data_IF_296455751927
#
_entry.id   IF_296455751927
#
_cell.length_a   1.000
_cell.length_b   1.000
_cell.length_c   1.000
_cell.angle_alpha   90.00
_cell.angle_beta   90.00
_cell.angle_gamma   90.00
#
_symmetry.space_group_name_H-M   'P 1'
#
loop_
_entity.id
_entity.type
_entity.pdbx_description
1 polymer ?
#
# COMPACT_ATOMS: atom_id res chain seq x y z
N UNK A 1 7.65 1.29 4.95
CA UNK A 1 8.34 1.57 6.22
C UNK A 1 9.78 0.14 6.40
N UNK A 2 9.23 -0.67 5.79
CA UNK A 2 10.70 -1.64 5.34
C UNK A 2 12.19 -1.17 5.41
N UNK A 3 12.11 -0.61 4.44
CA UNK A 3 13.76 -0.17 3.65
C UNK A 3 13.80 1.10 4.29
N UNK A 4 13.40 1.49 5.58
CA UNK A 4 13.55 2.91 6.70
C UNK A 4 14.15 1.51 8.03
N UNK A 5 13.69 0.76 8.55
CA UNK A 5 13.90 -0.50 9.50
C UNK A 5 15.02 -1.18 8.82
N UNK A 6 15.34 -1.33 7.63
CA UNK A 6 16.60 -1.87 7.14
C UNK A 6 18.19 -0.89 7.32
N UNK A 7 17.44 0.41 6.41
CA UNK A 7 18.77 1.29 6.45
C UNK A 7 19.09 1.82 7.94
N UNK A 8 18.25 1.50 9.20
CA UNK A 8 18.22 1.59 10.52
C UNK A 8 19.12 0.78 11.36
N UNK A 9 18.72 -0.69 11.02
CA UNK A 9 18.67 -2.23 11.25
C UNK A 9 21.09 -1.91 10.63
N UNK A 10 21.28 -1.65 9.65
CA UNK A 10 22.23 -0.99 8.62
C UNK A 10 23.52 -0.23 9.24
N UNK A 11 22.70 0.74 9.98
CA UNK A 11 23.22 1.83 10.29
C UNK A 11 23.94 1.76 11.90
N UNK A 12 23.00 0.35 12.70
CA UNK A 12 23.22 -0.03 13.70
C UNK A 12 24.18 -1.17 13.47
N UNK A 13 25.09 -1.59 12.75
CA UNK A 13 25.66 -2.80 12.77
C UNK A 13 24.73 -4.02 12.45
N UNK A 14 23.48 -3.72 12.70
CA UNK A 14 22.00 -4.99 12.52
C UNK A 14 22.75 -5.88 14.13
N UNK A 15 23.19 -5.35 14.84
CA UNK A 15 22.94 -5.38 16.62
C UNK A 15 21.36 -5.16 16.94
N UNK A 16 21.11 -6.63 16.67
CA UNK A 16 19.27 -6.57 17.28
C UNK A 16 18.74 -5.97 18.52
N UNK A 17 19.94 -6.17 19.67
CA UNK A 17 19.62 -5.33 20.78
C UNK A 17 19.51 -3.33 20.62
N UNK A 18 20.14 -3.15 19.67
CA UNK A 18 20.12 -1.78 19.40
C UNK A 18 18.58 -1.15 18.23
N UNK A 19 18.81 -1.96 17.50
CA UNK A 19 17.84 -1.32 16.54
C UNK A 19 16.13 -2.18 16.60
N UNK A 20 15.77 -2.87 17.70
CA UNK A 20 14.98 -3.86 17.73
C UNK A 20 13.78 -2.90 18.86
N UNK A 21 14.65 -2.04 19.74
CA UNK A 21 13.74 -1.02 20.63
C UNK A 21 13.02 -0.01 19.29
N UNK A 22 13.85 0.81 18.60
CA UNK A 22 13.71 1.29 17.93
C UNK A 22 13.07 0.83 16.56
N UNK A 23 12.40 -0.13 16.23
CA UNK A 23 11.80 -0.63 15.57
C UNK A 23 10.40 -1.07 16.05
N UNK A 24 10.35 -1.41 17.39
CA UNK A 24 9.30 -1.21 18.12
C UNK A 24 8.68 0.51 18.38
N UNK A 25 9.17 1.65 18.55
CA UNK A 25 8.86 2.67 18.37
C UNK A 25 8.57 3.23 17.37
N UNK A 26 9.13 3.03 16.24
CA UNK A 26 8.34 3.30 14.98
C UNK A 26 7.16 2.77 14.51
N UNK A 27 6.90 1.12 15.05
CA UNK A 27 5.55 0.23 14.69
C UNK A 27 4.58 1.26 15.45
N UNK A 28 4.80 1.02 16.75
CA UNK A 28 3.63 2.18 17.29
C UNK A 28 2.91 2.75 16.76
N UNK A 29 4.08 4.00 16.83
CA UNK A 29 4.04 5.14 16.04
C UNK A 29 3.16 5.33 14.90
N UNK A 30 3.68 4.25 13.73
CA UNK A 30 3.68 4.00 12.94
C UNK A 30 1.38 3.51 12.54
N UNK A 31 1.54 2.47 13.39
CA UNK A 31 -0.32 1.85 13.15
C UNK A 31 -1.08 3.11 14.63
N UNK A 32 -0.88 4.14 15.00
CA UNK A 32 -0.97 5.03 15.96
C UNK A 32 -1.87 6.46 14.80
N UNK A 33 0.01 6.85 14.08
CA UNK A 33 -0.40 8.01 13.24
C UNK A 33 -0.67 7.90 11.85
N UNK A 34 -0.71 6.80 11.16
CA UNK A 34 -0.21 6.87 10.16
C UNK A 34 -0.93 5.38 9.72
N UNK A 35 -2.28 5.37 9.76
CA UNK A 35 -3.29 4.17 9.21
C UNK A 35 -2.35 3.65 7.79
N UNK A 36 -1.99 2.41 8.66
CA UNK A 36 -1.10 1.11 7.98
C UNK A 36 -1.95 0.82 7.01
N UNK A 37 -3.15 0.24 7.15
CA UNK A 37 -4.24 -0.37 6.32
C UNK A 37 -4.42 0.92 5.19
N UNK A 38 -4.84 1.95 5.30
CA UNK A 38 -5.05 3.10 4.47
C UNK A 38 -4.01 3.03 3.50
N UNK A 39 -2.97 3.42 4.21
CA UNK A 39 -1.06 3.50 3.37
C UNK A 39 -1.17 2.32 2.28
N UNK A 40 -1.04 1.25 2.72
CA UNK A 40 -1.10 -0.22 1.79
C UNK A 40 -2.24 0.16 1.27
N UNK A 41 -3.50 0.51 1.04
CA UNK A 41 -4.59 0.32 0.14
C UNK A 41 -4.36 1.35 -0.63
N UNK A 42 -4.17 2.37 -0.30
CA UNK A 42 -3.75 3.47 -1.12
C UNK A 42 -2.45 2.99 -2.21
N UNK A 43 -1.32 2.62 -1.41
CA UNK A 43 -0.76 1.99 -2.34
C UNK A 43 -0.92 0.60 -3.95
N UNK A 44 -1.38 -0.13 -2.94
CA UNK A 44 -2.27 -0.93 -4.31
C UNK A 44 -2.95 -0.25 -5.16
N UNK A 45 -3.59 0.68 -4.84
CA UNK A 45 -4.63 1.45 -6.15
C UNK A 45 -4.31 2.42 -6.42
N UNK A 46 -2.77 2.70 -6.43
CA UNK A 46 -2.08 3.47 -6.75
C UNK A 46 -1.66 2.81 -8.42
N UNK A 47 -2.19 3.55 -9.21
CA UNK A 47 -1.73 2.68 -11.20
C UNK A 47 -0.11 3.09 -11.54
N UNK A 48 0.34 3.99 -10.95
CA UNK A 48 1.84 4.61 -10.66
C UNK A 48 2.69 3.26 -10.24
N UNK A 49 2.24 2.73 -9.03
CA UNK A 49 2.54 1.57 -8.48
C UNK A 49 2.38 0.43 -8.48
N UNK A 50 1.27 0.23 -9.27
CA UNK A 50 0.50 -1.34 -8.92
C UNK A 50 0.80 -1.79 -10.53
N UNK A 51 1.08 -0.62 -11.45
CA UNK A 51 1.79 -0.90 -12.46
C UNK A 51 3.43 -1.06 -12.96
N UNK A 52 3.86 -0.66 -12.04
CA UNK A 52 5.31 -0.28 -12.08
C UNK A 52 5.70 -1.89 -12.00
N UNK A 53 7.17 -2.20 -12.56
CA UNK A 53 7.74 -2.97 -12.40
C UNK A 53 8.56 -3.73 -11.01
N UNK A 54 8.64 -2.87 -10.33
CA UNK A 54 8.83 -3.12 -8.45
C UNK A 54 7.80 -2.76 -7.93
N UNK A 55 6.60 -3.40 -8.60
CA UNK A 55 5.39 -3.43 -7.16
C UNK A 55 5.74 -4.51 -6.15
N UNK A 56 5.52 -4.11 -5.03
CA UNK A 56 5.65 -4.77 -3.84
C UNK A 56 4.43 -5.88 -3.64
N UNK A 57 4.97 -7.34 -3.66
CA UNK A 57 3.72 -7.80 -3.38
C UNK A 57 3.59 -8.44 -1.92
N UNK A 58 4.40 -7.86 -0.84
CA UNK A 58 4.11 -7.92 0.58
C UNK A 58 2.91 -7.99 1.13
N UNK A 59 2.25 -8.86 1.87
CA UNK A 59 0.61 -9.69 2.39
C UNK A 59 0.81 -8.49 2.92
N UNK A 60 0.83 -7.15 3.49
CA UNK A 60 0.37 -6.44 4.06
C UNK A 60 -0.22 -5.30 3.43
N UNK A 61 0.00 -5.09 2.44
CA UNK A 61 -0.90 -4.37 0.86
C UNK A 61 -2.61 -5.19 0.58
N UNK A 62 -2.16 -6.24 0.48
CA UNK A 62 -3.45 -7.27 0.20
C UNK A 62 -4.00 -7.18 1.65
N UNK A 63 -3.84 -7.21 2.81
CA UNK A 63 -4.30 -7.10 3.89
C UNK A 63 -4.90 -5.87 4.50
N UNK A 64 -4.17 -4.67 4.04
CA UNK A 64 -4.54 -3.22 4.50
C UNK A 64 -5.86 -3.14 3.59
N UNK A 65 -5.53 -3.46 2.11
CA UNK A 65 -7.17 -3.45 1.18
C UNK A 65 -7.79 -3.88 1.70
N UNK A 66 -7.72 -5.11 2.34
CA UNK A 66 -8.99 -6.06 2.25
C UNK A 66 -9.77 -5.19 3.84
N UNK A 67 -9.15 -4.67 4.80
CA UNK A 67 -9.17 -3.93 6.19
C UNK A 67 -10.13 -2.62 5.49
N UNK A 68 -9.45 -2.04 4.45
CA UNK A 68 -9.99 -0.72 4.41
C UNK A 68 -11.31 -0.69 3.96
N UNK A 69 -11.45 -2.10 2.73
CA UNK A 69 -13.04 -2.51 2.32
C UNK A 69 -14.07 -2.91 3.22
N UNK A 70 -13.61 -3.22 3.98
CA UNK A 70 -14.67 -3.91 5.05
C UNK A 70 -15.06 -2.77 5.82
N UNK A 71 -14.55 -1.69 6.03
CA UNK A 71 -15.03 -0.55 6.76
C UNK A 71 -15.61 0.54 6.21
N UNK A 72 -14.93 0.65 4.82
CA UNK A 72 -15.58 1.90 3.80
C UNK A 72 -17.15 1.04 3.14
N UNK A 73 -16.94 -0.28 2.80
CA UNK A 73 -18.01 -0.87 1.96
C UNK A 73 -18.73 -1.90 2.85
N UNK A 74 -19.74 -1.54 3.76
CA UNK A 74 -19.98 -2.47 4.80
C UNK A 74 -21.32 -3.41 4.24
N UNK A 75 -21.67 -3.62 2.90
CA UNK A 75 -22.41 -4.32 2.36
C UNK A 75 -21.50 -5.35 1.32
N UNK A 76 -22.37 -6.42 1.58
CA UNK A 76 -21.63 -7.44 1.05
C UNK A 76 -21.37 -7.76 -0.41
N UNK A 77 -22.55 -7.45 -1.01
CA UNK A 77 -22.80 -7.14 -2.33
C UNK A 77 -22.00 -6.61 -3.46
N UNK A 78 -21.81 -5.16 -2.84
CA UNK A 78 -21.00 -4.12 -3.06
C UNK A 78 -19.84 -4.10 -3.10
N UNK A 79 -19.57 -4.79 -1.95
CA UNK A 79 -17.47 -5.27 -1.86
C UNK A 79 -17.31 -6.73 -2.68
N UNK A 80 -18.42 -7.39 -3.14
CA UNK A 80 -18.69 -8.50 -4.17
C UNK A 80 -17.71 -7.79 -5.63
N UNK A 81 -18.59 -6.73 -5.68
CA UNK A 81 -18.41 -6.16 -6.92
C UNK A 81 -17.29 -4.94 -7.11
N UNK A 82 -17.14 -4.34 -5.71
CA UNK A 82 -15.40 -3.84 -5.45
C UNK A 82 -14.57 -4.73 -5.92
N UNK A 83 -14.55 -6.23 -5.39
CA UNK A 83 -13.20 -7.10 -5.71
C UNK A 83 -12.97 -7.12 -7.12
N UNK A 84 -14.27 -7.67 -8.32
CA UNK A 84 -14.39 -7.87 -9.15
C UNK A 84 -13.89 -6.88 -10.27
N UNK A 85 -14.00 -5.47 -9.88
CA UNK A 85 -13.13 -4.07 -10.03
C UNK A 85 -11.66 -4.39 -9.84
N UNK A 86 -11.62 -4.22 -8.65
CA UNK A 86 -9.83 -4.43 -8.25
C UNK A 86 -9.12 -5.87 -9.02
N UNK A 87 -9.93 -6.81 -9.58
CA UNK A 87 -9.10 -7.92 -10.36
C UNK A 87 -9.09 -7.20 -11.87
N UNK A 88 -9.72 -6.43 -12.52
CA UNK A 88 -9.75 -5.24 -13.66
C UNK A 88 -8.95 -4.37 -13.86
N UNK A 89 -9.06 -3.71 -12.75
CA UNK A 89 -7.67 -2.68 -12.05
C UNK A 89 -6.19 -3.47 -12.30
N UNK A 90 -5.85 -4.58 -11.28
CA UNK A 90 -5.09 -5.61 -11.37
C UNK A 90 -4.64 -5.71 -13.05
N UNK A 91 -5.46 -5.89 -13.66
CA UNK A 91 -5.04 -6.77 -15.19
C UNK A 91 -5.11 -5.75 -16.00
N UNK A 92 -5.41 -4.57 -15.84
CA UNK A 92 -5.21 -3.43 -16.90
C UNK A 92 -6.65 -3.73 -17.85
N UNK A 93 -7.37 -3.96 -17.20
CA UNK A 93 -8.49 -4.64 -18.02
C UNK A 93 -9.94 -3.47 -18.52
N UNK A 94 -10.82 -3.22 -19.28
CA UNK A 94 -11.89 -2.81 -19.10
C UNK A 94 -11.68 -1.41 -19.39
N UNK A 95 -12.67 -0.53 -18.13
CA UNK A 95 -11.77 0.66 -18.52
C UNK A 95 -10.36 1.17 -18.22
N UNK A 96 -9.82 0.51 -17.04
CA UNK A 96 -8.62 0.67 -16.67
C UNK A 96 -7.57 0.49 -17.66
N UNK A 97 -7.72 -0.33 -19.02
CA UNK A 97 -6.77 -0.33 -20.77
C UNK A 97 -6.85 1.03 -21.18
N UNK A 98 -7.70 1.99 -21.34
CA UNK A 98 -7.69 2.93 -21.52
C UNK A 98 -7.17 4.20 -21.21
N UNK A 99 -5.74 4.44 -21.52
CA UNK A 99 -4.88 5.17 -20.88
C UNK A 99 -5.08 6.45 -20.63
N UNK A 100 -5.78 7.01 -20.82
CA UNK A 100 -6.25 8.56 -20.43
C UNK A 100 -5.56 9.26 -18.40
N UNK A 101 -5.45 8.14 -18.09
CA UNK A 101 -5.25 8.58 -16.22
C UNK A 101 -3.91 8.08 -16.57
N UNK A 102 -3.30 7.11 -17.44
CA UNK A 102 -1.71 7.29 -17.54
C UNK A 102 -0.59 8.84 -17.52
N UNK A 103 -1.45 9.38 -18.14
CA UNK A 103 -0.70 11.08 -18.32
C UNK A 103 -1.35 11.98 -17.63
N UNK A 104 -2.34 11.66 -16.67
CA UNK A 104 -2.60 12.89 -15.20
C UNK A 104 -1.81 12.15 -14.45
N UNK A 105 -0.94 11.00 -13.74
CA UNK A 105 -0.56 10.17 -12.97
C UNK A 105 0.86 11.16 -13.07
N UNK A 106 1.72 11.27 -14.42
CA UNK A 106 3.24 12.00 -14.58
C UNK A 106 3.09 13.27 -13.89
N UNK A 107 1.85 13.97 -13.67
CA UNK A 107 1.22 15.27 -13.49
C UNK A 107 0.95 15.57 -11.94
N UNK A 108 0.25 14.64 -11.14
CA UNK A 108 0.34 14.78 -9.78
C UNK A 108 1.43 14.51 -8.88
N UNK A 109 1.68 15.62 -8.47
CA UNK A 109 3.11 15.30 -7.21
C UNK A 109 2.52 14.16 -5.96
N UNK A 110 3.26 12.82 -6.00
CA UNK A 110 2.84 12.26 -4.81
C UNK A 110 2.47 13.07 -3.84
N UNK A 111 1.45 12.67 -3.07
CA UNK A 111 0.74 13.79 -1.98
C UNK A 111 1.44 12.94 -1.18
N UNK A 112 2.36 14.07 -0.25
CA UNK A 112 3.47 13.77 0.62
C UNK A 112 2.32 14.37 2.06
#
# INVERSE_FOLDING_TARGET
>A
MDKAKEEIAANLENEEGAHKEIWKIIDDKWEFQLHRHLHAAAYYLNPRFQYSNNFSTHREIKIGLMVCMEKLIPNEEDRLQANIQLQLFQNKKGLFAYGRQQTAIDKLSPCM
#
